data_IF_040977497182
#
_entry.id   IF_040977497182
#
_cell.length_a   1.000
_cell.length_b   1.000
_cell.length_c   1.000
_cell.angle_alpha   90.00
_cell.angle_beta   90.00
_cell.angle_gamma   90.00
#
_symmetry.space_group_name_H-M   'P 1'
#
loop_
_entity.id
_entity.type
_entity.pdbx_description
1 polymer ?
#
# COMPACT_ATOMS: atom_id res chain seq x y z
N UNK A 1 -3.47 -13.01 -16.51
CA UNK A 1 -3.75 -12.83 -15.57
C UNK A 1 -3.44 -12.85 -14.22
N UNK A 2 -2.47 -14.29 -14.33
CA UNK A 2 -1.52 -13.93 -12.52
C UNK A 2 -1.01 -12.80 -13.11
N UNK A 3 -0.01 -12.17 -13.50
CA UNK A 3 0.92 -10.82 -13.86
C UNK A 3 0.10 -9.77 -13.86
N UNK A 4 -0.87 -9.56 -13.61
CA UNK A 4 -1.63 -8.34 -13.34
C UNK A 4 -1.83 -8.53 -11.81
N UNK A 5 -2.23 -9.57 -11.28
CA UNK A 5 -2.56 -9.80 -10.01
C UNK A 5 -1.28 -9.98 -9.23
N UNK A 6 -0.13 -10.64 -9.50
CA UNK A 6 1.51 -9.97 -8.76
C UNK A 6 1.77 -8.47 -8.72
N UNK A 7 1.26 -7.89 -9.76
CA UNK A 7 1.14 -6.41 -9.52
C UNK A 7 0.94 -6.10 -9.13
N UNK A 8 -0.69 -5.66 -8.82
CA UNK A 8 -1.46 -5.32 -7.98
C UNK A 8 -1.17 -5.36 -6.09
N UNK A 9 -0.54 -6.80 -5.86
CA UNK A 9 -0.28 -6.96 -4.82
C UNK A 9 1.09 -6.31 -4.39
N UNK A 10 1.96 -6.16 -5.57
CA UNK A 10 3.34 -5.98 -5.35
C UNK A 10 3.42 -4.23 -5.13
N UNK A 11 2.43 -3.61 -5.94
CA UNK A 11 2.04 -2.20 -5.65
C UNK A 11 1.58 -1.66 -4.47
N UNK A 12 0.15 -2.44 -4.03
CA UNK A 12 -0.66 -2.19 -3.25
C UNK A 12 0.36 -2.55 -1.29
N UNK A 13 1.13 -3.84 -1.39
CA UNK A 13 0.92 -3.95 -0.30
C UNK A 13 2.86 -4.25 -0.38
N UNK A 14 3.50 -3.69 -0.92
CA UNK A 14 4.96 -3.83 -1.11
C UNK A 14 6.15 -2.88 -1.01
N UNK A 15 5.56 -2.39 -2.40
CA UNK A 15 6.40 -1.02 -2.88
C UNK A 15 6.14 0.58 -1.93
N UNK A 16 6.89 0.80 -1.70
CA UNK A 16 6.54 2.56 -1.00
C UNK A 16 6.68 2.97 -2.20
N UNK A 17 6.09 4.11 -1.94
CA UNK A 17 6.04 5.10 -3.35
C UNK A 17 6.38 7.08 -1.97
N UNK A 18 7.09 7.88 -2.81
CA UNK A 18 7.49 8.87 -2.03
C UNK A 18 6.16 9.99 -2.00
N UNK A 19 5.03 10.24 -3.29
CA UNK A 19 3.85 10.75 -2.84
C UNK A 19 3.42 10.68 -1.61
N UNK A 20 3.18 9.23 -1.35
CA UNK A 20 2.42 9.02 0.36
C UNK A 20 3.36 8.83 1.27
N UNK A 21 4.24 9.97 1.62
CA UNK A 21 5.25 9.85 2.82
C UNK A 21 6.11 8.55 2.77
N UNK A 22 6.06 7.47 1.30
CA UNK A 22 7.33 6.46 1.61
C UNK A 22 6.02 5.35 1.98
N UNK A 23 5.20 5.27 2.25
CA UNK A 23 4.44 4.09 2.91
C UNK A 23 3.75 3.48 1.37
N UNK A 24 3.18 2.16 1.62
CA UNK A 24 2.42 1.65 0.85
C UNK A 24 1.03 2.24 0.59
N UNK A 25 0.37 1.99 -0.29
CA UNK A 25 -1.28 2.62 -0.70
C UNK A 25 -1.43 1.67 0.61
N UNK A 26 -1.72 0.81 0.77
CA UNK A 26 -2.63 -0.27 1.87
C UNK A 26 -1.67 0.53 3.61
N UNK A 27 -1.01 0.65 3.65
CA UNK A 27 -0.71 0.96 4.60
C UNK A 27 -0.92 2.91 4.81
N UNK A 28 -1.04 3.63 4.20
CA UNK A 28 -1.51 4.81 3.95
C UNK A 28 -2.97 4.85 4.55
N UNK A 29 -3.85 3.97 3.38
CA UNK A 29 -5.25 3.49 4.05
C UNK A 29 -5.18 3.28 5.58
N UNK A 30 -5.00 2.31 6.16
CA UNK A 30 -4.86 2.00 7.22
C UNK A 30 -4.47 3.07 8.35
N UNK A 31 -3.33 3.99 8.07
CA UNK A 31 -2.96 5.15 8.23
C UNK A 31 -4.39 5.89 8.68
N UNK A 32 -5.08 6.46 7.83
CA UNK A 32 -5.65 7.03 7.53
C UNK A 32 -7.18 6.76 8.52
N UNK A 33 -7.55 5.21 8.18
CA UNK A 33 -9.14 5.30 8.48
C UNK A 33 -8.81 4.40 9.82
N UNK A 34 -7.80 3.78 10.23
CA UNK A 34 -7.57 3.49 11.66
C UNK A 34 -6.41 3.64 12.33
N UNK A 35 -6.25 5.10 12.58
CA UNK A 35 -5.03 5.75 13.40
C UNK A 35 -4.67 5.11 14.99
N UNK A 36 -5.38 4.23 15.21
CA UNK A 36 -5.30 3.77 16.88
C UNK A 36 -4.65 2.05 16.21
N UNK A 37 -4.34 2.02 14.91
CA UNK A 37 -4.46 -0.20 14.88
C UNK A 37 -2.53 0.43 14.58
N UNK A 38 -1.45 1.11 14.31
CA UNK A 38 -0.27 1.51 14.41
C UNK A 38 0.62 1.45 15.41
#
# INVERSE_FOLDING_TARGET
KAELRRFVNYYNTVRPHKGIDGMTPEEKLIAYFYPEKL
#
